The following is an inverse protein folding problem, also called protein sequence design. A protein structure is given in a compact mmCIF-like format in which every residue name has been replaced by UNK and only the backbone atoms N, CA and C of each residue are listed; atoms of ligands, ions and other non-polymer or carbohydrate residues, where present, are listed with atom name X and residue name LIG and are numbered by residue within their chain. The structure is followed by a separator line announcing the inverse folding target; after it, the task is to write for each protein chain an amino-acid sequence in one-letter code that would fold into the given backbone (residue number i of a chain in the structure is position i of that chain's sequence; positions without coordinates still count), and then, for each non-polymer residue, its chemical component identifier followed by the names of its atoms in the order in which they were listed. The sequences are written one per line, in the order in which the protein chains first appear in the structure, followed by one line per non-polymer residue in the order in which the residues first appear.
data_IF_301314154784
#
_entry.id   IF_301314154784
#
_cell.length_a   1.000
_cell.length_b   1.000
_cell.length_c   1.000
_cell.angle_alpha   90.00
_cell.angle_beta   90.00
_cell.angle_gamma   90.00
#
_symmetry.space_group_name_H-M   'P 1'
#
loop_
_entity.id
_entity.type
_entity.pdbx_description
1 polymer ?
#
# COMPACT_ATOMS: atom_id res chain seq x y z
N UNK A 1 -21.08 38.84 -12.12
CA UNK A 1 -21.02 40.10 -11.36
C UNK A 1 -20.97 39.76 -9.97
N UNK A 2 -21.05 38.19 -9.67
CA UNK A 2 -21.53 37.47 -8.36
C UNK A 2 -20.21 37.63 -7.06
N UNK A 3 -19.33 37.79 -7.78
CA UNK A 3 -17.87 37.11 -7.38
C UNK A 3 -17.30 38.66 -6.48
N UNK A 4 -17.94 39.47 -6.51
CA UNK A 4 -17.41 40.86 -5.55
C UNK A 4 -18.39 41.04 -4.25
N UNK A 5 -19.56 40.10 -4.41
CA UNK A 5 -20.08 40.09 -3.31
C UNK A 5 -19.99 38.88 -2.62
N UNK A 6 -19.44 37.99 -2.66
CA UNK A 6 -19.23 36.52 -2.37
C UNK A 6 -17.98 37.39 -1.85
N UNK A 7 -16.77 38.15 -2.00
CA UNK A 7 -15.48 38.26 -1.61
C UNK A 7 -15.82 39.28 -0.33
N UNK A 8 -16.66 40.19 -0.41
CA UNK A 8 -17.40 40.73 0.96
C UNK A 8 -17.31 40.00 2.28
N UNK A 9 -18.43 39.11 2.34
CA UNK A 9 -19.09 38.21 3.10
C UNK A 9 -17.72 37.58 3.24
N UNK A 10 -16.90 37.23 2.67
CA UNK A 10 -15.77 36.36 3.20
C UNK A 10 -15.09 37.06 3.70
N UNK A 11 -14.55 37.71 3.57
CA UNK A 11 -13.59 38.84 4.55
C UNK A 11 -14.22 39.67 5.60
N UNK A 12 -15.43 39.24 5.72
CA UNK A 12 -16.15 40.05 7.13
C UNK A 12 -15.27 39.64 7.82
N UNK A 13 -14.52 40.62 9.12
CA UNK A 13 -13.99 40.45 10.09
C UNK A 13 -13.11 39.42 10.43
N UNK A 14 -12.13 39.24 9.33
CA UNK A 14 -10.99 38.81 9.09
C UNK A 14 -10.00 39.07 10.39
N UNK A 15 -9.77 39.65 10.65
CA UNK A 15 -8.62 40.37 11.75
C UNK A 15 -9.22 39.47 13.17
N UNK A 16 -10.51 39.80 13.94
CA UNK A 16 -10.96 39.12 15.09
C UNK A 16 -11.03 37.22 14.54
N UNK A 17 -11.29 36.80 13.67
CA UNK A 17 -10.67 35.63 13.18
C UNK A 17 -9.51 35.48 13.00
N UNK A 18 -8.75 35.59 12.56
CA UNK A 18 -7.13 35.38 12.62
C UNK A 18 -6.55 35.50 14.14
N UNK A 19 -6.86 36.45 14.94
CA UNK A 19 -6.34 36.74 16.60
C UNK A 19 -7.37 35.31 17.09
N UNK A 20 -8.36 34.85 16.89
CA UNK A 20 -9.02 34.18 17.48
C UNK A 20 -8.29 32.57 17.37
N UNK A 21 -8.28 32.35 15.67
CA UNK A 21 -6.74 31.02 15.46
C UNK A 21 -5.31 31.07 16.17
N UNK A 22 -4.95 32.32 16.16
CA UNK A 22 -3.51 32.35 16.30
C UNK A 22 -3.71 32.33 18.20
N UNK A 23 -4.38 32.55 18.84
CA UNK A 23 -4.81 32.86 20.40
C UNK A 23 -5.22 31.17 20.42
N UNK A 24 -5.49 30.46 20.00
CA UNK A 24 -5.43 29.06 20.12
C UNK A 24 -4.18 28.13 20.35
N UNK A 25 -4.08 27.54 21.05
CA UNK A 25 -2.76 26.38 21.53
C UNK A 25 -2.65 25.97 20.47
N UNK A 26 -1.22 25.73 19.92
CA UNK A 26 -0.93 25.21 18.62
C UNK A 26 -0.84 23.43 19.05
N UNK A 27 -1.65 23.04 17.71
CA UNK A 27 -1.87 21.41 17.70
C UNK A 27 -0.43 20.90 17.91
N UNK A 28 -0.67 19.47 18.70
CA UNK A 28 0.41 18.68 18.94
C UNK A 28 1.25 18.31 17.62
N UNK A 29 2.48 18.14 17.64
CA UNK A 29 2.95 17.91 15.95
C UNK A 29 2.53 16.34 16.14
N UNK A 30 2.00 16.44 14.50
CA UNK A 30 2.19 14.34 14.61
C UNK A 30 3.39 13.59 14.71
N UNK A 31 2.65 12.57 15.48
CA UNK A 31 4.19 11.41 15.72
C UNK A 31 4.89 11.15 14.45
N UNK A 32 6.11 11.19 15.12
CA UNK A 32 7.32 11.14 14.17
C UNK A 32 7.45 9.36 13.89
N UNK A 33 8.04 8.38 12.69
CA UNK A 33 8.31 7.06 13.09
C UNK A 33 9.77 7.22 14.06
N UNK A 34 9.60 5.57 14.40
CA UNK A 34 10.21 5.32 15.56
C UNK A 34 11.82 5.37 14.96
N UNK A 35 12.43 5.13 13.81
CA UNK A 35 13.54 4.96 12.99
C UNK A 35 14.40 7.00 13.34
N UNK A 36 13.62 7.43 13.18
CA UNK A 36 13.54 9.10 13.37
C UNK A 36 13.70 9.27 14.58
N UNK A 37 13.01 8.92 15.74
CA UNK A 37 13.17 9.05 16.81
C UNK A 37 14.00 8.71 17.56
N UNK A 38 14.97 7.59 17.04
CA UNK A 38 16.40 6.98 17.44
C UNK A 38 17.14 7.68 17.08
N UNK A 39 17.18 8.73 16.37
CA UNK A 39 18.80 9.04 15.08
C UNK A 39 18.50 10.29 16.06
N UNK A 40 17.05 11.01 16.32
CA UNK A 40 17.15 12.32 16.84
C UNK A 40 17.76 12.02 18.38
N UNK A 41 17.16 11.15 18.95
CA UNK A 41 18.11 10.59 20.02
C UNK A 41 19.03 10.72 20.64
N UNK A 42 20.01 10.28 19.46
CA UNK A 42 21.28 9.75 19.39
C UNK A 42 22.08 11.43 19.48
N UNK A 43 21.50 11.94 18.51
CA UNK A 43 22.36 13.27 17.99
C UNK A 43 22.14 14.20 19.15
N UNK A 44 20.91 13.96 19.85
CA UNK A 44 20.59 14.89 21.22
C UNK A 44 21.63 14.52 22.01
N UNK A 45 22.16 13.36 22.39
CA UNK A 45 22.98 12.77 23.16
C UNK A 45 24.23 13.05 22.37
N UNK A 46 25.15 13.46 21.72
CA UNK A 46 26.56 13.78 21.22
C UNK A 46 26.00 15.21 21.39
N UNK A 47 25.09 16.14 21.18
CA UNK A 47 24.92 17.73 21.21
C UNK A 47 24.45 18.15 21.99
N UNK A 48 24.58 17.98 23.45
CA UNK A 48 23.42 18.43 24.45
C UNK A 48 23.16 20.09 24.32
N UNK A 49 23.87 20.42 23.59
CA UNK A 49 23.99 22.26 23.95
C UNK A 49 22.64 22.50 22.79
N UNK A 50 22.58 21.96 21.61
CA UNK A 50 21.91 22.10 20.24
C UNK A 50 20.30 22.41 20.74
N UNK A 51 20.00 21.20 22.34
CA UNK A 51 18.50 21.56 22.48
C UNK A 51 17.73 22.76 23.12
N UNK A 52 19.28 23.25 23.39
CA UNK A 52 18.64 25.37 23.93
C UNK A 52 18.94 25.87 22.56
N UNK A 53 19.90 25.76 22.04
CA UNK A 53 20.04 26.38 20.89
C UNK A 53 19.04 26.34 19.87
N UNK A 54 17.94 25.37 19.63
CA UNK A 54 16.50 25.06 19.12
C UNK A 54 15.56 26.23 19.81
N UNK A 55 15.17 26.19 20.72
CA UNK A 55 14.39 26.58 22.21
C UNK A 55 14.28 28.06 22.04
N UNK A 56 15.97 28.94 21.57
CA UNK A 56 15.75 30.17 22.47
C UNK A 56 16.08 30.79 20.38
N UNK A 57 15.39 31.82 20.43
CA UNK A 57 15.17 32.76 19.18
C UNK A 57 17.26 33.25 18.92
N UNK A 58 17.66 32.95 17.58
CA UNK A 58 18.90 33.25 16.95
C UNK A 58 18.52 34.72 16.22
N UNK A 59 19.30 35.98 16.76
CA UNK A 59 18.73 36.85 15.82
C UNK A 59 19.75 37.08 14.48
N UNK A 60 20.56 36.21 13.99
CA UNK A 60 21.73 36.45 12.86
C UNK A 60 20.87 35.48 12.45
N UNK A 61 20.43 34.32 12.59
CA UNK A 61 19.44 33.65 11.69
C UNK A 61 18.09 34.71 10.90
N UNK A 62 17.81 35.42 11.90
CA UNK A 62 16.71 36.18 11.84
C UNK A 62 17.05 37.43 10.62
N UNK A 63 18.37 37.66 10.54
CA UNK A 63 18.61 38.83 10.23
C UNK A 63 19.19 38.45 8.42
N UNK A 64 19.18 36.97 8.45
CA UNK A 64 19.34 36.33 7.05
C UNK A 64 17.96 36.08 6.46
N UNK A 65 17.44 35.55 7.29
CA UNK A 65 15.77 35.60 7.21
C UNK A 65 15.01 37.02 6.45
N UNK A 66 15.69 38.06 6.87
CA UNK A 66 15.00 39.46 6.13
C UNK A 66 15.30 39.97 5.22
N UNK A 67 17.01 39.23 4.76
CA UNK A 67 17.76 39.63 3.94
C UNK A 67 17.65 39.07 2.57
N UNK A 68 17.30 37.65 2.97
CA UNK A 68 16.58 36.88 1.58
C UNK A 68 15.24 36.65 0.97
N UNK A 69 14.85 37.42 0.14
CA UNK A 69 13.50 37.31 -0.56
C UNK A 69 13.67 35.93 -1.46
N UNK A 70 12.73 35.20 -1.20
CA UNK A 70 12.99 34.38 -2.15
C UNK A 70 11.43 34.50 -3.12
N UNK A 71 11.55 35.05 -4.60
CA UNK A 71 10.59 34.97 -5.59
C UNK A 71 10.10 33.27 -5.72
N UNK A 72 9.34 32.72 -5.26
CA UNK A 72 8.70 31.33 -5.61
C UNK A 72 7.92 31.61 -7.08
N UNK A 73 8.76 31.59 -8.05
CA UNK A 73 7.30 31.00 -9.01
C UNK A 73 7.23 29.87 -8.99
N UNK A 74 6.28 29.47 -9.03
CA UNK A 74 5.50 27.98 -8.90
C UNK A 74 5.14 27.94 -10.21
N UNK A 75 5.74 27.16 -11.09
CA UNK A 75 5.50 27.16 -12.29
C UNK A 75 3.77 26.48 -12.38
N UNK A 76 3.53 27.75 -12.88
CA UNK A 76 1.78 27.69 -13.83
C UNK A 76 1.63 25.92 -13.99
N UNK A 77 0.72 25.33 -13.03
CA UNK A 77 0.64 24.30 -13.30
C UNK A 77 -0.57 23.88 -14.61
N UNK A 78 0.57 23.41 -15.68
CA UNK A 78 0.12 23.12 -17.03
C UNK A 78 -0.58 21.86 -17.28
N UNK A 79 -0.36 21.34 -15.61
CA UNK A 79 -1.53 20.21 -15.46
C UNK A 79 -2.85 20.63 -15.01
N UNK A 80 -3.47 20.53 -15.97
CA UNK A 80 -5.10 20.37 -15.17
C UNK A 80 -4.39 19.50 -14.13
N UNK A 81 -4.83 19.45 -13.33
CA UNK A 81 -5.26 18.65 -12.36
C UNK A 81 -7.02 18.32 -12.92
N UNK A 82 -6.96 17.46 -13.82
CA UNK A 82 -7.72 16.04 -13.90
C UNK A 82 -7.17 15.59 -12.33
N UNK A 83 -8.49 15.83 -11.76
CA UNK A 83 -8.36 14.70 -10.70
C UNK A 83 -8.41 13.63 -11.36
N UNK A 84 -7.57 12.83 -11.74
CA UNK A 84 -7.46 11.65 -11.90
C UNK A 84 -6.83 11.70 -9.80
N UNK A 85 -7.98 11.45 -9.31
CA UNK A 85 -8.77 10.76 -9.17
C UNK A 85 -8.66 9.38 -10.52
N UNK A 86 -7.32 8.73 -10.15
CA UNK A 86 -7.37 7.68 -10.75
C UNK A 86 -8.64 6.69 -9.39
N UNK A 87 -10.05 6.48 -9.82
CA UNK A 87 -10.68 5.58 -9.17
C UNK A 87 -9.71 4.54 -9.54
N UNK A 88 -9.02 4.27 -9.70
CA UNK A 88 -8.40 2.44 -9.24
C UNK A 88 -10.18 1.94 -10.02
N UNK A 89 -10.03 1.54 -11.01
CA UNK A 89 -11.36 1.19 -11.26
C UNK A 89 -11.61 -0.44 -10.13
N UNK A 90 -12.56 0.46 -9.18
CA UNK A 90 -12.86 -0.28 -8.00
C UNK A 90 -12.13 -1.97 -8.12
N UNK A 91 -11.53 -2.10 -7.46
CA UNK A 91 -10.59 -3.53 -8.10
C UNK A 91 -11.90 -4.81 -7.54
N UNK A 92 -12.38 -5.68 -8.22
CA UNK A 92 -13.47 -6.25 -9.06
C UNK A 92 -12.94 -7.75 -7.99
N UNK A 93 -13.31 -7.96 -6.39
CA UNK A 93 -12.83 -9.19 -5.65
C UNK A 93 -13.74 -10.30 -5.95
N UNK A 94 -12.99 -11.30 -6.08
CA UNK A 94 -13.60 -12.78 -5.95
C UNK A 94 -13.39 -13.43 -4.66
N UNK A 95 -13.88 -13.68 -3.88
CA UNK A 95 -14.08 -14.66 -3.29
C UNK A 95 -13.22 -16.04 -3.53
N UNK A 96 -11.89 -16.47 -2.70
CA UNK A 96 -11.25 -17.60 -2.78
C UNK A 96 -12.10 -19.15 -3.21
N UNK A 97 -11.49 -19.90 -4.06
CA UNK A 97 -12.27 -20.96 -3.79
C UNK A 97 -11.20 -22.45 -3.56
N UNK A 98 -11.95 -23.21 -2.46
CA UNK A 98 -11.24 -24.65 -2.49
C UNK A 98 -10.94 -24.63 -1.17
N UNK A 99 -10.68 -25.27 -0.53
CA UNK A 99 -10.50 -25.54 1.11
C UNK A 99 -8.98 -24.66 1.08
N UNK A 100 -9.53 -23.54 1.92
CA UNK A 100 -8.42 -22.89 2.48
C UNK A 100 -7.81 -23.21 3.97
N UNK A 101 -6.59 -23.69 3.66
CA UNK A 101 -5.52 -24.04 5.04
C UNK A 101 -5.84 -23.06 5.21
N UNK A 102 -6.36 -23.31 7.05
CA UNK A 102 -6.78 -21.76 7.93
C UNK A 102 -5.58 -21.04 8.41
N UNK A 103 -4.34 -21.29 8.15
CA UNK A 103 -3.41 -20.58 8.69
C UNK A 103 -2.94 -19.70 7.67
N UNK A 104 -3.59 -19.34 6.72
CA UNK A 104 -3.40 -18.41 5.66
C UNK A 104 -4.75 -17.86 5.22
N UNK A 105 -5.57 -16.45 6.03
CA UNK A 105 -6.12 -15.77 5.69
C UNK A 105 -6.45 -14.94 4.81
N UNK A 106 -6.84 -15.43 3.31
CA UNK A 106 -7.11 -14.97 2.42
C UNK A 106 -8.26 -14.93 2.08
N UNK A 107 -9.15 -13.57 2.39
CA UNK A 107 -10.19 -13.39 2.63
C UNK A 107 -10.84 -12.44 0.64
N UNK A 108 -9.70 -12.08 -0.20
CA UNK A 108 -10.46 -11.48 -1.12
C UNK A 108 -9.25 -11.91 -1.94
N UNK A 109 -9.43 -11.67 -3.41
CA UNK A 109 -8.29 -12.20 -4.55
C UNK A 109 -9.05 -11.21 -5.37
N UNK A 110 -7.98 -10.56 -6.10
CA UNK A 110 -8.18 -9.56 -7.40
C UNK A 110 -8.45 -10.56 -8.49
N UNK A 111 -9.37 -9.68 -9.48
CA UNK A 111 -9.65 -9.98 -10.73
C UNK A 111 -8.33 -10.24 -11.52
N UNK A 112 -8.27 -11.25 -12.21
CA UNK A 112 -6.87 -11.80 -13.36
C UNK A 112 -5.91 -12.55 -11.85
N UNK A 113 -6.73 -12.31 -11.05
CA UNK A 113 -5.36 -13.20 -10.11
C UNK A 113 -5.73 -14.12 -9.30
N UNK A 114 -5.21 -15.13 -9.11
CA UNK A 114 -4.96 -16.42 -8.27
C UNK A 114 -4.11 -16.65 -7.33
N UNK A 115 -4.73 -17.57 -6.21
CA UNK A 115 -3.98 -17.86 -4.67
C UNK A 115 -2.71 -18.93 -5.44
N UNK A 116 -1.68 -19.58 -4.66
CA UNK A 116 -1.03 -20.44 -4.99
C UNK A 116 -1.61 -21.73 -4.82
N UNK A 117 -2.77 -21.87 -3.94
CA UNK A 117 -3.83 -23.33 -3.68
C UNK A 117 -4.47 -23.23 -4.43
N UNK A 118 -5.10 -22.10 -5.40
CA UNK A 118 -6.04 -22.05 -6.41
C UNK A 118 -5.36 -22.89 -8.34
N UNK A 119 -3.93 -22.19 -7.79
CA UNK A 119 -2.96 -22.61 -9.05
C UNK A 119 -2.62 -23.92 -8.84
N UNK A 120 -2.27 -24.76 -7.76
CA UNK A 120 -2.00 -25.56 -7.83
C UNK A 120 -3.27 -26.94 -8.05
N UNK A 121 -4.48 -26.21 -7.68
CA UNK A 121 -5.60 -27.29 -7.56
C UNK A 121 -6.38 -27.25 -9.21
N UNK A 122 -6.05 -26.25 -9.44
CA UNK A 122 -6.60 -25.63 -10.87
C UNK A 122 -5.89 -26.72 -12.06
N UNK A 123 -4.38 -27.16 -11.88
CA UNK A 123 -3.44 -27.34 -12.94
C UNK A 123 -3.43 -28.92 -12.48
N UNK A 124 -3.78 -29.35 -11.22
CA UNK A 124 -3.76 -30.74 -11.06
C UNK A 124 -5.49 -31.15 -11.62
N UNK A 125 -6.77 -30.66 -11.24
CA UNK A 125 -7.97 -30.80 -11.89
C UNK A 125 -7.47 -30.44 -13.32
N UNK A 126 -6.92 -29.77 -13.87
CA UNK A 126 -6.96 -30.01 -15.54
C UNK A 126 -5.91 -31.29 -15.83
N UNK A 127 -5.19 -31.61 -15.11
CA UNK A 127 -4.30 -33.02 -15.42
C UNK A 127 -5.04 -34.18 -15.32
N UNK A 128 -5.78 -34.23 -14.52
CA UNK A 128 -7.02 -35.12 -14.06
C UNK A 128 -8.19 -35.88 -15.13
N UNK A 129 -8.71 -34.13 -15.22
CA UNK A 129 -9.88 -33.88 -16.51
C UNK A 129 -9.83 -32.91 -17.08
N UNK A 130 -8.92 -33.22 -18.26
CA UNK A 130 -9.08 -31.77 -19.44
C UNK A 130 -10.07 -31.73 -19.95
N UNK A 131 -11.09 -32.74 -20.57
CA UNK A 131 -12.28 -32.29 -20.90
C UNK A 131 -13.02 -31.66 -20.41
N UNK A 132 -13.08 -31.78 -18.75
CA UNK A 132 -13.50 -31.13 -17.81
C UNK A 132 -13.39 -29.85 -17.79
N UNK A 133 -12.20 -29.47 -17.67
CA UNK A 133 -11.36 -28.60 -17.07
C UNK A 133 -10.97 -27.55 -18.08
N UNK A 134 -11.63 -27.11 -19.38
CA UNK A 134 -11.56 -26.29 -20.47
C UNK A 134 -10.70 -25.35 -19.88
N UNK A 135 -9.47 -24.51 -21.28
CA UNK A 135 -9.04 -23.03 -20.60
C UNK A 135 -10.38 -21.99 -20.15
N UNK A 136 -11.21 -22.12 -21.27
CA UNK A 136 -12.42 -21.64 -21.45
C UNK A 136 -13.19 -21.48 -19.71
N UNK A 137 -13.47 -22.81 -19.15
CA UNK A 137 -13.92 -22.98 -18.00
C UNK A 137 -13.33 -22.42 -16.89
N UNK A 138 -11.61 -23.01 -16.81
CA UNK A 138 -11.00 -21.81 -16.09
C UNK A 138 -10.71 -20.73 -16.16
N UNK A 139 -10.57 -19.88 -17.15
CA UNK A 139 -11.06 -18.47 -17.35
C UNK A 139 -12.30 -17.65 -16.84
N UNK A 140 -13.14 -18.78 -17.21
CA UNK A 140 -15.04 -18.43 -16.70
C UNK A 140 -14.82 -18.51 -14.98
N UNK A 141 -14.38 -19.53 -14.41
CA UNK A 141 -13.92 -19.59 -13.08
C UNK A 141 -13.43 -18.68 -12.11
N UNK A 142 -12.43 -18.45 -12.42
CA UNK A 142 -11.60 -17.69 -11.56
C UNK A 142 -11.09 -16.41 -12.41
N UNK A 143 -12.22 -15.69 -13.49
CA UNK A 143 -12.48 -14.66 -14.03
C UNK A 143 -10.52 -13.97 -14.21
N UNK A 144 -9.89 -14.91 -14.89
CA UNK A 144 -8.97 -14.81 -15.57
C UNK A 144 -8.70 -14.51 -17.23
N UNK A 145 -8.13 -13.74 -17.98
CA UNK A 145 -7.88 -14.29 -19.14
C UNK A 145 -7.28 -14.99 -19.35
N UNK A 146 -8.17 -15.43 -20.97
CA UNK A 146 -7.97 -16.91 -21.22
C UNK A 146 -6.63 -16.88 -22.18
N UNK A 147 -5.97 -15.81 -22.39
CA UNK A 147 -4.32 -16.14 -23.20
C UNK A 147 -3.76 -16.41 -21.80
N UNK A 148 -3.95 -15.36 -20.21
CA UNK A 148 -2.93 -16.22 -19.36
C UNK A 148 -3.40 -17.61 -19.09
N UNK A 149 -4.40 -18.34 -19.23
CA UNK A 149 -4.57 -19.55 -18.77
C UNK A 149 -3.90 -20.37 -19.58
N UNK A 150 -4.45 -20.11 -20.96
CA UNK A 150 -3.33 -20.75 -21.83
C UNK A 150 -2.06 -21.22 -21.77
N UNK A 151 -1.62 -19.62 -21.64
CA UNK A 151 -0.16 -19.80 -21.23
C UNK A 151 0.70 -20.69 -19.91
N UNK A 152 -0.38 -20.37 -18.78
CA UNK A 152 -0.29 -21.37 -17.29
C UNK A 152 0.14 -22.69 -17.66
N UNK A 153 -1.28 -23.31 -18.53
CA UNK A 153 -1.21 -25.02 -18.88
C UNK A 153 -0.66 -25.35 -19.71
N UNK A 154 0.12 -24.64 -20.67
CA UNK A 154 1.20 -24.88 -21.57
C UNK A 154 2.59 -24.52 -20.47
N UNK A 155 3.24 -23.73 -20.01
CA UNK A 155 3.90 -23.56 -19.33
C UNK A 155 4.38 -24.14 -17.98
N UNK A 156 3.43 -24.40 -17.25
CA UNK A 156 2.92 -24.52 -15.78
C UNK A 156 2.58 -26.58 -15.58
N UNK A 157 3.67 -27.49 -15.37
CA UNK A 157 3.15 -28.86 -14.73
C UNK A 157 3.18 -29.11 -13.67
N UNK A 158 2.18 -29.63 -12.98
CA UNK A 158 2.11 -30.72 -11.78
C UNK A 158 3.20 -31.76 -11.42
N UNK A 159 4.04 -31.29 -10.02
CA UNK A 159 5.19 -32.42 -10.31
C UNK A 159 4.15 -34.03 -9.48
N UNK A 160 4.09 -34.93 -9.74
CA UNK A 160 3.65 -36.63 -9.05
C UNK A 160 4.69 -36.56 -8.51
N UNK A 161 4.02 -36.55 -6.61
CA UNK A 161 4.74 -37.26 -5.92
C UNK A 161 4.37 -38.55 -5.48
N UNK A 162 5.32 -39.62 -6.02
CA UNK A 162 5.16 -41.03 -5.07
C UNK A 162 5.71 -41.53 -3.82
N UNK A 163 4.85 -41.63 -3.46
CA UNK A 163 5.56 -41.96 -1.80
C UNK A 163 5.65 -43.63 -2.10
N UNK A 164 7.14 -43.78 -2.23
CA UNK A 164 7.73 -45.03 -1.54
C UNK A 164 7.45 -45.42 -0.22
N UNK A 165 6.01 -45.93 -0.08
CA UNK A 165 5.76 -46.90 1.61
C UNK A 165 6.51 -48.06 1.34
N UNK A 166 7.57 -47.34 2.31
CA UNK A 166 8.80 -48.67 2.56
C UNK A 166 8.04 -49.85 3.60
N UNK A 167 7.37 -50.78 2.90
CA UNK A 167 6.62 -51.57 3.22
C UNK A 167 8.14 -52.91 3.21
N UNK A 168 7.95 -53.20 4.27
CA UNK A 168 8.73 -54.69 5.37
C UNK A 168 10.19 -54.57 4.87
N UNK A 169 10.95 -53.96 5.57
CA UNK A 169 12.46 -53.75 6.37
C UNK A 169 11.90 -55.60 7.12
N UNK A 170 11.69 -56.58 7.39
CA UNK A 170 11.62 -57.55 8.36
C UNK A 170 12.46 -56.96 9.29
N UNK A 171 11.78 -57.06 10.66
CA UNK A 171 12.45 -57.21 11.67
C UNK A 171 13.19 -58.00 12.12
N UNK A 172 14.79 -57.68 12.24
CA UNK A 172 15.47 -58.79 12.35
C UNK A 172 15.28 -59.63 13.88
N UNK A 173 14.59 -60.71 14.64
CA UNK A 173 14.16 -60.72 15.70
C UNK A 173 15.17 -61.06 16.36
N UNK A 174 15.40 -60.69 18.20
CA UNK A 174 16.37 -60.65 18.84
C UNK A 174 16.68 -62.27 19.32
N UNK A 175 18.23 -62.73 19.35
CA UNK A 175 18.03 -63.49 20.25
C UNK A 175 18.33 -63.50 21.21
#
# INVERSE_FOLDING_TARGET
MGGLVIRGIRNFNVENRAEREISKMKPSPAPRHPSTNSLLQTQMGVNPEIKGAIARKDDKLLSFLKDVYVDSKDPVSSMQVKAAETHQEPEEFRLPKGQHFDMINIKRVPKGKISVVEALTLLNNHKLYPETWTAEKIAQEYLLEQKDVNSLLKYFVTFEVKDFSVEDKKAIEPK
#
